data_IF_891991262601
#
_entry.id   IF_891991262601
#
_cell.length_a   1.000
_cell.length_b   1.000
_cell.length_c   1.000
_cell.angle_alpha   90.00
_cell.angle_beta   90.00
_cell.angle_gamma   90.00
#
_symmetry.space_group_name_H-M   'P 1'
#
loop_
_entity.id
_entity.type
_entity.pdbx_description
1 polymer ?
#
# COMPACT_ATOMS: atom_id res chain seq x y z
N UNK A 1 2.21 13.44 -12.35
CA UNK A 1 2.56 12.07 -11.00
C UNK A 1 2.52 12.43 -9.75
N UNK A 2 1.65 11.83 -9.03
CA UNK A 2 2.02 11.77 -7.46
C UNK A 2 2.99 10.96 -7.13
N UNK A 3 3.70 11.36 -5.81
CA UNK A 3 4.65 11.10 -5.22
C UNK A 3 4.93 9.44 -4.71
N UNK A 4 3.75 9.11 -4.49
CA UNK A 4 3.43 7.62 -4.58
C UNK A 4 4.18 6.68 -6.01
N UNK A 5 3.46 7.48 -6.97
CA UNK A 5 3.60 6.25 -8.49
C UNK A 5 5.45 6.68 -8.22
N UNK A 6 5.87 7.69 -8.13
CA UNK A 6 7.34 7.68 -8.38
C UNK A 6 7.93 6.72 -7.22
N UNK A 7 7.50 6.71 -5.87
CA UNK A 7 8.16 5.49 -4.73
C UNK A 7 7.78 3.97 -5.38
N UNK A 8 6.48 3.62 -6.23
CA UNK A 8 6.21 2.45 -6.46
C UNK A 8 7.18 1.67 -8.01
N UNK A 9 7.43 3.03 -8.80
CA UNK A 9 8.54 2.75 -9.70
C UNK A 9 9.78 2.66 -9.13
N UNK A 10 10.23 3.16 -8.01
CA UNK A 10 11.43 2.75 -7.14
C UNK A 10 11.79 1.91 -6.27
N UNK A 11 10.53 0.89 -5.93
CA UNK A 11 10.03 -0.29 -5.31
C UNK A 11 10.11 -1.36 -6.74
N UNK A 12 9.97 -1.13 -7.78
CA UNK A 12 10.29 -2.39 -8.76
C UNK A 12 10.96 -1.90 -9.33
N UNK A 13 12.01 -1.03 -9.45
CA UNK A 13 13.44 -1.12 -10.45
C UNK A 13 14.20 -1.63 -9.28
N UNK A 14 13.81 -1.70 -8.17
CA UNK A 14 14.42 -2.32 -6.87
C UNK A 14 14.47 -3.55 -7.10
N UNK A 15 13.88 -4.11 -7.30
CA UNK A 15 13.86 -5.70 -7.58
C UNK A 15 14.21 -6.32 -9.50
N UNK A 16 15.13 -5.30 -9.79
CA UNK A 16 15.40 -5.92 -11.03
C UNK A 16 16.99 -5.96 -11.15
N UNK A 17 17.59 -5.45 -9.91
CA UNK A 17 18.88 -5.50 -9.72
C UNK A 17 19.93 -6.83 -9.10
N UNK A 18 19.31 -8.13 -9.31
CA UNK A 18 19.95 -9.24 -9.14
C UNK A 18 19.47 -10.33 -9.90
N UNK A 19 19.45 -10.55 -11.35
CA UNK A 19 19.59 -11.77 -12.07
C UNK A 19 20.31 -12.66 -12.50
N UNK A 20 20.39 -13.81 -12.06
CA UNK A 20 20.55 -15.07 -12.68
C UNK A 20 20.29 -16.40 -12.01
N UNK A 21 19.90 -17.00 -12.61
CA UNK A 21 18.81 -17.52 -12.93
C UNK A 21 18.13 -18.60 -12.49
N UNK A 22 16.14 -18.65 -11.60
CA UNK A 22 15.90 -19.50 -11.19
C UNK A 22 14.85 -19.42 -12.81
N UNK A 23 14.30 -20.72 -13.04
CA UNK A 23 13.83 -20.80 -14.28
C UNK A 23 12.13 -20.74 -14.01
N UNK A 24 12.19 -19.66 -14.00
CA UNK A 24 10.46 -18.76 -14.28
C UNK A 24 10.84 -17.30 -15.25
N UNK A 25 11.52 -17.37 -16.30
CA UNK A 25 11.41 -16.31 -17.20
C UNK A 25 10.57 -15.92 -17.74
N UNK A 26 9.42 -17.05 -17.63
CA UNK A 26 7.62 -16.56 -18.22
C UNK A 26 7.59 -15.80 -17.29
N UNK A 27 7.44 -15.88 -16.08
CA UNK A 27 6.76 -15.35 -14.63
C UNK A 27 7.46 -13.84 -14.59
N UNK A 28 8.88 -13.90 -14.96
CA UNK A 28 10.22 -12.95 -15.01
C UNK A 28 9.49 -11.57 -15.94
N UNK A 29 9.67 -11.99 -17.59
CA UNK A 29 8.65 -11.25 -18.85
C UNK A 29 7.54 -10.51 -18.12
N UNK A 30 6.71 -11.14 -17.87
CA UNK A 30 5.22 -10.71 -17.26
C UNK A 30 5.65 -9.67 -16.28
N UNK A 31 6.60 -9.93 -15.48
CA UNK A 31 7.18 -8.76 -14.67
C UNK A 31 7.47 -7.37 -15.33
N UNK A 32 7.92 -7.12 -16.46
CA UNK A 32 8.37 -6.40 -16.93
C UNK A 32 7.75 -5.42 -18.12
N UNK A 33 6.24 -6.36 -18.18
CA UNK A 33 5.52 -5.31 -19.14
C UNK A 33 4.72 -4.19 -18.04
N UNK A 34 5.29 -3.22 -18.29
CA UNK A 34 4.38 -1.89 -17.20
C UNK A 34 3.22 -2.00 -16.94
N UNK A 35 2.70 -1.65 -15.78
CA UNK A 35 1.65 -2.11 -15.39
C UNK A 35 0.72 -0.89 -16.27
N UNK A 36 -0.58 -1.21 -17.04
CA UNK A 36 -1.69 -0.02 -17.50
C UNK A 36 -1.37 0.91 -17.03
N UNK A 37 -0.90 1.89 -17.51
CA UNK A 37 -1.19 3.37 -16.55
C UNK A 37 -2.88 3.78 -16.62
N UNK A 38 -3.78 3.07 -17.10
CA UNK A 38 -4.97 3.36 -17.04
C UNK A 38 -6.12 2.30 -16.07
N UNK A 39 -4.90 1.58 -15.51
CA UNK A 39 -5.59 0.32 -14.28
C UNK A 39 -5.81 1.34 -13.17
N UNK A 40 -6.94 0.72 -12.21
CA UNK A 40 -7.27 1.54 -11.49
C UNK A 40 -6.00 1.02 -10.27
N UNK A 41 -5.85 2.10 -9.20
CA UNK A 41 -4.67 2.38 -8.16
C UNK A 41 -5.40 0.93 -7.49
N UNK A 42 -6.25 0.44 -7.05
CA UNK A 42 -7.28 -0.91 -6.50
C UNK A 42 -6.46 -2.28 -7.02
N UNK A 43 -7.06 -2.01 -8.16
CA UNK A 43 -6.46 -3.13 -9.12
C UNK A 43 -5.03 -3.57 -9.05
N UNK A 44 -4.29 -2.22 -8.93
CA UNK A 44 -2.99 -2.65 -9.12
C UNK A 44 -2.46 -3.25 -7.92
N UNK A 45 -2.84 -2.50 -6.88
CA UNK A 45 -2.61 -2.80 -4.86
C UNK A 45 -3.08 -4.15 -4.68
N UNK A 46 -4.03 -4.67 -5.54
CA UNK A 46 -4.67 -6.09 -4.78
C UNK A 46 -3.78 -6.64 -5.59
N UNK A 47 -3.27 -6.99 -7.40
CA UNK A 47 -2.68 -7.68 -8.18
C UNK A 47 -0.96 -7.59 -7.37
N UNK A 48 -0.47 -6.83 -6.62
CA UNK A 48 0.43 -6.74 -5.73
C UNK A 48 0.75 -7.45 -4.89
N UNK A 49 -0.69 -7.43 -4.19
CA UNK A 49 -0.96 -8.21 -2.93
C UNK A 49 -0.97 -9.50 -2.98
N UNK A 50 -1.54 -10.21 -4.27
CA UNK A 50 -1.62 -11.60 -4.78
C UNK A 50 -0.13 -12.06 -4.92
N UNK A 51 0.59 -11.12 -5.78
CA UNK A 51 2.21 -12.04 -6.33
C UNK A 51 2.99 -11.37 -4.95
N UNK A 52 3.18 -10.71 -4.22
CA UNK A 52 3.41 -10.89 -2.88
C UNK A 52 3.21 -12.46 -1.61
N UNK A 53 1.84 -12.45 -1.89
CA UNK A 53 1.46 -13.71 -1.21
C UNK A 53 2.24 -15.18 -2.01
N UNK A 54 2.06 -15.23 -3.54
CA UNK A 54 2.62 -16.29 -4.01
C UNK A 54 3.83 -16.37 -3.92
N UNK A 55 5.21 -15.50 -3.84
CA UNK A 55 5.81 -15.51 -3.45
C UNK A 55 6.53 -15.52 -1.99
N UNK A 56 6.08 -15.31 -1.35
CA UNK A 56 5.94 -16.04 0.61
C UNK A 56 5.65 -17.31 0.42
N UNK A 57 4.35 -17.90 -0.15
CA UNK A 57 4.10 -19.59 -0.79
C UNK A 57 5.06 -20.02 -1.12
N UNK A 58 5.82 -19.56 -2.30
CA UNK A 58 7.04 -20.01 -2.85
C UNK A 58 8.12 -20.43 -2.19
N UNK A 59 8.42 -19.37 -1.08
CA UNK A 59 9.34 -19.50 -0.01
C UNK A 59 9.46 -20.31 0.90
N UNK A 60 7.84 -20.21 1.35
CA UNK A 60 7.52 -21.33 2.50
C UNK A 60 7.86 -22.97 2.35
N UNK A 61 7.15 -23.14 0.77
CA UNK A 61 7.48 -24.80 0.31
C UNK A 61 8.68 -24.80 -0.06
N UNK A 62 9.85 -24.02 -0.39
CA UNK A 62 10.90 -24.49 -0.64
C UNK A 62 11.70 -24.85 1.02
N UNK A 63 11.15 -24.06 1.71
CA UNK A 63 11.68 -24.17 3.37
C UNK A 63 11.17 -25.39 3.81
N UNK A 64 10.27 -25.60 3.98
CA UNK A 64 9.37 -26.65 4.32
C UNK A 64 9.74 -28.18 3.22
N UNK A 65 10.23 -28.03 1.72
CA UNK A 65 10.60 -29.00 1.70
C UNK A 65 11.98 -29.23 2.32
N UNK A 66 12.74 -28.53 2.08
CA UNK A 66 14.28 -28.16 2.48
C UNK A 66 14.12 -29.28 4.16
N UNK A 67 13.25 -28.53 4.92
CA UNK A 67 13.17 -28.72 6.30
C UNK A 67 12.89 -30.94 6.72
N UNK A 68 12.01 -31.22 5.42
CA UNK A 68 11.37 -32.19 5.55
C UNK A 68 12.89 -33.00 5.22
N UNK A 69 13.86 -32.68 3.94
CA UNK A 69 14.74 -33.46 4.27
C UNK A 69 15.82 -33.42 5.26
N UNK A 70 15.64 -32.68 6.02
CA UNK A 70 16.85 -32.45 7.15
C UNK A 70 15.89 -33.59 8.36
N UNK A 71 14.92 -33.09 8.43
CA UNK A 71 13.87 -34.38 9.39
C UNK A 71 14.21 -36.44 8.67
N UNK A 72 14.43 -36.41 7.43
CA UNK A 72 14.71 -37.86 6.64
C UNK A 72 15.69 -37.96 7.34
N UNK A 73 17.02 -37.23 6.74
CA UNK A 73 18.12 -37.25 7.32
C UNK A 73 18.68 -37.82 8.46
N UNK A 74 18.24 -36.81 9.37
CA UNK A 74 18.00 -37.28 10.94
C UNK A 74 17.51 -38.72 11.50
N UNK A 75 16.37 -38.89 10.56
CA UNK A 75 15.25 -40.43 10.82
C UNK A 75 16.02 -41.23 10.07
N UNK A 76 17.25 -41.66 9.15
CA UNK A 76 17.74 -42.48 8.27
C UNK A 76 19.03 -42.28 9.33
N UNK A 77 19.90 -41.45 9.73
CA UNK A 77 21.02 -41.42 10.06
C UNK A 77 20.29 -42.49 12.14
N UNK A 78 19.42 -42.09 12.35
CA UNK A 78 18.84 -42.52 13.61
C UNK A 78 18.69 -44.39 13.55
N UNK A 79 18.16 -44.79 12.09
CA UNK A 79 18.44 -46.04 11.60
C UNK A 79 19.29 -47.10 11.17
N UNK A 80 20.30 -46.40 10.78
CA UNK A 80 22.07 -46.88 10.63
C UNK A 80 22.66 -47.30 11.97
N UNK A 81 22.20 -46.66 13.33
CA UNK A 81 22.79 -47.13 14.49
C UNK A 81 21.87 -48.45 14.98
N UNK A 82 20.82 -48.97 14.27
CA UNK A 82 20.32 -49.87 15.01
C UNK A 82 21.37 -51.40 14.49
N UNK A 83 21.95 -51.72 15.46
CA UNK A 83 22.88 -53.05 15.44
C UNK A 83 22.20 -54.39 14.72
N UNK A 84 20.77 -54.47 14.74
CA UNK A 84 20.34 -55.59 14.15
C UNK A 84 19.76 -55.12 13.33
N UNK A 85 20.47 -54.31 12.48
CA UNK A 85 19.87 -53.73 10.89
C UNK A 85 20.51 -55.54 10.02
N UNK A 86 19.79 -55.45 8.97
CA UNK A 86 20.25 -56.58 8.14
C UNK A 86 21.15 -55.97 6.89
N UNK A 87 22.43 -56.66 6.58
CA UNK A 87 23.10 -55.89 5.90
C UNK A 87 22.36 -55.42 4.48
N UNK A 88 21.52 -55.80 3.94
CA UNK A 88 20.30 -55.71 2.54
C UNK A 88 19.98 -54.02 2.72
N UNK A 89 19.27 -53.87 4.45
CA UNK A 89 18.44 -52.40 4.86
C UNK A 89 19.49 -51.61 4.87
N UNK A 90 20.91 -52.22 5.69
CA UNK A 90 22.29 -51.04 5.98
C UNK A 90 21.96 -50.33 4.79
N UNK A 91 22.69 -50.91 4.02
CA UNK A 91 23.01 -50.49 2.75
C UNK A 91 22.11 -49.63 1.94
N UNK A 92 20.73 -49.96 1.39
CA UNK A 92 20.01 -49.24 1.17
C UNK A 92 19.81 -47.66 2.35
N UNK A 93 20.10 -47.60 3.39
CA UNK A 93 19.80 -46.88 4.28
C UNK A 93 21.17 -46.01 4.17
N UNK A 94 21.98 -46.34 3.67
CA UNK A 94 23.53 -45.60 3.53
C UNK A 94 23.22 -44.94 2.36
N UNK A 95 23.32 -45.53 1.57
CA UNK A 95 22.71 -45.15 -0.34
C UNK A 95 21.55 -43.67 -0.23
N UNK A 96 20.57 -43.22 0.96
CA UNK A 96 19.74 -42.72 1.04
C UNK A 96 20.25 -41.71 1.72
N UNK A 97 21.48 -42.06 2.75
CA UNK A 97 21.71 -41.39 3.71
C UNK A 97 22.68 -40.35 3.10
N UNK A 98 23.64 -41.14 2.15
CA UNK A 98 24.51 -39.96 1.23
C UNK A 98 23.47 -39.17 -0.19
N UNK A 99 22.46 -39.98 -0.33
CA UNK A 99 21.71 -38.65 -1.31
C UNK A 99 20.98 -37.83 -0.23
N UNK A 100 20.20 -37.63 0.79
CA UNK A 100 19.79 -36.76 1.53
C UNK A 100 21.04 -35.73 1.74
N UNK A 101 22.22 -36.30 2.54
CA UNK A 101 23.39 -35.63 3.16
C UNK A 101 23.88 -34.81 1.66
N UNK A 102 24.11 -35.23 0.76
CA UNK A 102 24.74 -34.26 -0.59
C UNK A 102 23.57 -33.02 -1.20
N UNK A 103 21.92 -33.57 -1.02
CA UNK A 103 21.40 -32.58 -1.16
C UNK A 103 21.71 -31.46 -0.14
N UNK A 104 21.06 -31.60 1.16
CA UNK A 104 21.74 -30.81 2.07
C UNK A 104 22.50 -29.64 2.37
N UNK A 105 24.05 -30.41 1.83
CA UNK A 105 24.72 -29.97 1.85
C UNK A 105 24.94 -28.50 0.03
N UNK A 106 24.12 -28.87 -0.52
CA UNK A 106 24.20 -28.41 -2.04
C UNK A 106 23.40 -27.12 -1.88
N UNK A 107 22.13 -27.34 -0.99
CA UNK A 107 21.18 -26.80 -0.78
C UNK A 107 20.88 -25.56 0.43
N UNK A 108 21.98 -25.83 1.41
CA UNK A 108 21.95 -25.28 2.54
C UNK A 108 21.86 -23.48 2.34
N UNK A 109 23.03 -23.02 0.90
CA UNK A 109 23.18 -21.58 1.05
C UNK A 109 21.70 -21.20 0.53
N UNK A 110 21.25 -22.01 -0.46
CA UNK A 110 19.96 -21.48 -0.92
C UNK A 110 18.66 -21.91 0.12
N UNK A 111 18.69 -22.06 0.86
CA UNK A 111 17.85 -22.01 2.09
C UNK A 111 17.92 -20.93 3.05
N UNK A 112 19.27 -20.38 2.97
CA UNK A 112 19.81 -19.41 4.22
C UNK A 112 18.99 -18.11 2.77
N UNK A 113 19.41 -18.01 1.57
CA UNK A 113 19.10 -17.23 1.03
C UNK A 113 17.66 -16.72 0.73
N UNK A 114 16.64 -18.10 0.28
CA UNK A 114 15.08 -18.31 0.79
C UNK A 114 14.52 -17.89 1.61
N UNK A 115 14.85 -18.35 3.05
CA UNK A 115 14.97 -16.93 4.81
C UNK A 115 14.50 -15.89 4.17
N UNK A 116 16.01 -15.82 4.00
CA UNK A 116 16.19 -14.10 3.83
C UNK A 116 15.47 -13.37 2.75
N UNK A 117 14.60 -14.20 1.89
CA UNK A 117 14.13 -12.94 0.63
C UNK A 117 12.57 -13.47 1.29
N UNK A 118 12.04 -14.71 1.79
CA UNK A 118 11.20 -14.43 2.74
C UNK A 118 10.69 -13.12 3.86
N UNK A 119 11.71 -13.16 4.81
CA UNK A 119 11.56 -11.95 5.31
C UNK A 119 11.41 -10.45 4.90
N UNK A 120 12.34 -10.49 3.49
CA UNK A 120 12.28 -8.96 3.16
C UNK A 120 10.47 -8.99 2.37
N UNK A 121 10.12 -10.13 1.67
CA UNK A 121 9.17 -10.06 0.98
C UNK A 121 7.85 -9.64 2.06
N UNK A 122 8.06 -10.34 3.63
CA UNK A 122 6.86 -10.05 4.24
C UNK A 122 6.87 -8.64 4.92
N UNK A 123 8.40 -7.80 4.86
CA UNK A 123 8.24 -6.65 5.26
C UNK A 123 8.19 -5.83 3.98
N UNK A 124 7.96 -6.02 3.02
CA UNK A 124 7.76 -5.20 1.99
C UNK A 124 5.99 -5.51 1.66
N UNK A 125 5.40 -6.25 2.35
CA UNK A 125 4.26 -6.56 2.07
C UNK A 125 3.52 -5.83 3.29
N UNK A 126 3.83 -5.94 4.51
CA UNK A 126 3.62 -4.82 5.87
C UNK A 126 3.43 -3.14 4.76
N UNK A 127 4.71 -2.83 4.35
CA UNK A 127 5.02 -1.53 4.15
C UNK A 127 3.76 -1.12 3.06
N UNK A 128 3.40 -1.99 1.76
CA UNK A 128 2.20 -1.57 1.48
C UNK A 128 0.86 -1.60 1.86
N UNK A 129 0.41 -2.38 2.84
CA UNK A 129 -0.27 -2.17 3.73
C UNK A 129 -0.40 -0.99 4.32
N UNK A 130 0.75 -0.18 5.03
CA UNK A 130 0.69 1.11 5.37
C UNK A 130 0.44 1.94 4.58
N UNK A 131 0.99 2.09 3.50
CA UNK A 131 0.93 2.84 2.27
C UNK A 131 -0.70 3.33 1.72
N UNK A 132 -1.33 1.71 1.57
CA UNK A 132 -2.97 2.17 1.43
C UNK A 132 -3.90 3.03 2.33
N UNK A 133 -3.73 2.49 3.77
CA UNK A 133 -4.63 3.00 4.52
C UNK A 133 -4.18 4.47 4.44
N UNK A 134 -2.20 5.04 4.55
CA UNK A 134 -1.99 6.33 4.18
C UNK A 134 -3.23 6.80 3.02
N UNK A 135 -2.98 6.29 1.77
CA UNK A 135 -3.86 7.01 0.39
C UNK A 135 -5.35 7.16 0.87
N UNK A 136 -5.78 6.26 2.22
CA UNK A 136 -7.47 6.61 1.98
C UNK A 136 -7.67 7.09 3.17
N UNK A 137 -6.58 7.57 4.41
CA UNK A 137 -7.18 8.80 4.93
C UNK A 137 -6.20 10.13 4.01
N UNK A 138 -5.93 10.12 3.12
CA UNK A 138 -5.45 11.41 2.25
C UNK A 138 -7.26 11.56 1.17
N UNK A 139 -7.53 10.42 1.38
CA UNK A 139 -8.50 10.11 -0.01
C UNK A 139 -9.59 11.05 1.16
N UNK A 140 -10.21 10.96 2.17
CA UNK A 140 -10.96 11.35 3.26
C UNK A 140 -10.64 12.48 3.55
N UNK A 141 -9.50 13.23 3.51
CA UNK A 141 -9.12 14.43 4.15
C UNK A 141 -9.56 15.29 2.98
N UNK A 142 -9.25 15.03 1.81
CA UNK A 142 -9.39 15.31 0.35
C UNK A 142 -11.10 15.51 0.36
N UNK A 143 -11.45 15.18 0.61
CA UNK A 143 -13.29 14.38 0.84
C UNK A 143 -13.86 15.57 1.97
N UNK A 144 -13.47 15.77 3.02
CA UNK A 144 -13.44 16.64 4.70
C UNK A 144 -13.24 18.05 3.62
N UNK A 145 -12.07 18.51 3.15
CA UNK A 145 -11.77 19.59 2.43
C UNK A 145 -12.60 19.89 1.56
N UNK A 146 -12.86 19.17 0.92
CA UNK A 146 -14.01 19.62 -0.36
C UNK A 146 -15.31 20.14 0.41
N UNK A 147 -15.62 19.19 1.14
CA UNK A 147 -17.23 19.51 2.02
C UNK A 147 -17.16 21.55 2.61
N UNK A 148 -15.80 21.27 3.51
CA UNK A 148 -15.74 22.69 4.44
C UNK A 148 -15.54 23.75 2.91
N UNK A 149 -14.64 23.56 1.80
CA UNK A 149 -15.17 24.56 0.61
C UNK A 149 -16.89 25.39 0.32
N UNK A 150 -17.01 24.04 0.18
CA UNK A 150 -19.01 24.19 -0.18
C UNK A 150 -19.23 25.04 0.51
N UNK A 151 -19.47 24.74 2.24
CA UNK A 151 -19.76 25.54 3.13
C UNK A 151 -19.23 27.26 3.27
N UNK A 152 -17.98 27.26 3.41
CA UNK A 152 -17.36 28.55 3.02
C UNK A 152 -17.38 29.26 2.38
N UNK A 153 -18.17 29.23 0.89
CA UNK A 153 -18.88 29.66 -0.20
C UNK A 153 -20.20 29.91 -0.26
N UNK A 154 -20.63 29.20 0.64
CA UNK A 154 -22.24 29.07 1.03
C UNK A 154 -22.30 29.92 1.98
N UNK A 155 -21.63 30.43 3.30
CA UNK A 155 -21.39 31.32 4.01
C UNK A 155 -21.25 32.40 3.59
N UNK A 156 -20.20 32.53 2.66
CA UNK A 156 -19.46 34.16 1.93
C UNK A 156 -20.86 34.26 1.03
N UNK A 157 -21.58 33.71 0.57
CA UNK A 157 -22.91 34.20 -0.17
C UNK A 157 -23.15 34.71 1.12
N UNK A 158 -24.00 34.18 1.80
CA UNK A 158 -25.15 34.88 2.81
C UNK A 158 -24.48 35.85 3.56
N UNK A 159 -22.69 36.13 4.14
CA UNK A 159 -22.51 37.51 4.07
C UNK A 159 -22.49 38.40 3.40
N UNK A 160 -22.13 38.39 2.41
CA UNK A 160 -22.38 39.19 1.24
C UNK A 160 -23.76 39.66 0.79
N UNK A 161 -24.73 38.68 0.82
CA UNK A 161 -26.51 39.00 0.83
C UNK A 161 -26.90 39.90 2.14
N UNK A 162 -26.37 39.56 3.26
CA UNK A 162 -26.61 40.52 4.18
C UNK A 162 -26.21 41.81 4.09
N UNK A 163 -24.56 41.96 3.66
CA UNK A 163 -24.38 43.39 3.83
C UNK A 163 -25.09 44.19 2.84
N UNK A 164 -25.56 43.79 1.67
CA UNK A 164 -26.19 44.20 0.52
C UNK A 164 -27.46 44.84 0.96
N UNK A 165 -28.20 43.64 1.93
CA UNK A 165 -29.86 43.97 2.52
C UNK A 165 -29.50 45.24 3.64
N UNK A 166 -28.56 45.06 4.83
CA UNK A 166 -27.95 46.03 5.34
C UNK A 166 -27.88 47.36 4.51
N UNK A 167 -26.92 47.35 3.75
CA UNK A 167 -26.68 48.64 2.47
C UNK A 167 -27.61 49.86 2.31
N UNK A 168 -28.49 48.68 1.73
CA UNK A 168 -29.84 49.44 1.21
C UNK A 168 -31.07 49.32 2.22
N UNK A 169 -31.36 49.12 2.97
CA UNK A 169 -31.87 49.66 3.97
C UNK A 169 -31.43 51.24 5.24
N UNK A 170 -29.99 50.77 4.75
CA UNK A 170 -29.62 52.14 5.88
C UNK A 170 -29.50 53.20 4.99
N UNK A 171 -29.07 53.10 3.55
CA UNK A 171 -29.14 54.13 2.30
C UNK A 171 -31.31 54.78 2.52
N UNK A 172 -31.91 53.99 2.68
CA UNK A 172 -33.36 54.55 2.90
C UNK A 172 -33.52 55.29 3.69
N UNK A 173 -33.13 54.90 5.02
CA UNK A 173 -33.10 55.34 6.13
C UNK A 173 -32.31 56.96 5.88
N UNK A 174 -31.31 57.15 5.37
CA UNK A 174 -30.84 58.66 5.54
C UNK A 174 -31.38 58.91 4.32
N UNK A 175 -31.91 58.61 3.37
CA UNK A 175 -33.01 59.42 2.49
C UNK A 175 -34.10 60.14 2.98
N UNK A 176 -34.66 58.88 3.89
CA UNK A 176 -35.18 59.37 5.08
C UNK A 176 -35.55 60.55 5.97
N UNK A 177 -34.49 60.36 6.53
CA UNK A 177 -33.87 61.20 7.63
C UNK A 177 -33.58 62.90 6.93
N UNK A 178 -33.01 62.33 5.63
CA UNK A 178 -32.47 63.65 4.79
C UNK A 178 -33.76 64.82 4.44
N UNK A 179 -34.61 63.87 3.57
CA UNK A 179 -36.05 64.51 3.76
C UNK A 179 -36.63 65.36 5.09
N UNK A 180 -36.23 64.04 6.27
CA UNK A 180 -37.07 64.87 7.19
C UNK A 180 -36.18 66.36 7.93
N UNK A 181 -35.15 66.19 7.97
CA UNK A 181 -34.16 67.41 8.00
C UNK A 181 -34.25 68.43 6.96
N UNK A 182 -34.94 68.63 5.75
CA UNK A 182 -34.97 69.17 5.04
C UNK A 182 -36.05 70.05 5.76
N UNK A 183 -37.28 69.17 5.62
CA UNK A 183 -38.70 70.00 5.74
C UNK A 183 -38.32 70.19 7.56
N UNK A 184 -37.33 70.57 8.64
CA UNK A 184 -37.06 70.91 9.60
C UNK A 184 -36.42 72.24 8.94
N UNK A 185 -35.90 72.37 7.88
CA UNK A 185 -34.93 73.85 7.90
C UNK A 185 -36.17 74.54 6.52
N UNK A 186 -37.01 74.22 5.88
CA UNK A 186 -37.81 74.93 5.46
C UNK A 186 -38.59 75.36 6.36
N UNK A 187 -39.22 76.61 6.42
CA UNK A 187 -40.44 77.39 7.12
C UNK A 187 -41.72 76.80 7.24
N UNK A 188 -41.78 75.16 6.64
CA UNK A 188 -43.21 74.23 7.08
C UNK A 188 -43.33 74.03 8.40
N UNK A 189 -42.35 74.45 9.18
CA UNK A 189 -42.64 74.31 10.82
C UNK A 189 -42.77 75.92 11.34
N UNK A 190 -42.40 76.62 10.35
CA UNK A 190 -42.43 77.93 11.50
C UNK A 190 -44.01 78.57 10.95
N UNK A 191 -45.42 78.34 11.82
CA UNK A 191 -46.26 79.15 11.84
C UNK A 191 -47.39 78.27 12.55
N UNK A 192 -47.92 78.51 13.46
CA UNK A 192 -48.95 78.10 13.50
C UNK A 192 -49.79 76.98 14.27
#
# INVERSE_FOLDING_TARGET
MTKLSAKLIQLVEGMKMNNQPIQSEKSIRELNQGGNPDMNIQDQIDGLKHRFKELDNNCLNFISQYDNVIQNLEGVKYLLTIKSLEPEDRQQFEERFESLAKFQKDNYQEYKRVKGLRTKIQSMYRTIGTLIMDHDSVKRLKAQADRCRKELILVQQKVNDFDREYSNSLQKLEMKLEVLCKATQSDEFIIG
#
